data_IF_468913617294
#
_entry.id   IF_468913617294
#
_cell.length_a   1.000
_cell.length_b   1.000
_cell.length_c   1.000
_cell.angle_alpha   90.00
_cell.angle_beta   90.00
_cell.angle_gamma   90.00
#
_symmetry.space_group_name_H-M   'P 1'
#
loop_
_entity.id
_entity.type
_entity.pdbx_description
1 polymer ?
#
# COMPACT_ATOMS: atom_id res chain seq x y z
N UNK A 1 3.96 26.07 8.40
CA UNK A 1 4.05 25.13 9.66
C UNK A 1 2.66 25.22 10.39
N UNK A 2 1.75 23.94 10.37
CA UNK A 2 0.47 23.89 10.71
C UNK A 2 0.66 23.75 12.34
N UNK A 3 0.23 24.87 12.80
CA UNK A 3 -0.24 24.72 14.43
C UNK A 3 -1.21 24.02 14.85
N UNK A 4 -1.57 22.65 14.80
CA UNK A 4 -2.52 22.34 15.12
C UNK A 4 -3.04 23.07 16.36
N UNK A 5 -4.47 23.40 16.94
CA UNK A 5 -5.10 23.86 18.14
C UNK A 5 -5.26 22.97 18.78
N UNK A 6 -5.39 22.71 20.26
CA UNK A 6 -5.96 22.19 21.47
C UNK A 6 -7.24 22.08 21.07
N UNK A 7 -7.88 20.87 20.44
CA UNK A 7 -9.54 20.96 20.73
C UNK A 7 -9.68 20.38 19.28
N UNK A 8 -8.87 20.64 18.12
CA UNK A 8 -8.98 20.43 16.63
C UNK A 8 -9.58 18.78 16.32
N UNK A 9 -10.67 18.20 16.25
CA UNK A 9 -10.80 16.91 16.20
C UNK A 9 -9.83 16.47 14.38
N UNK A 10 -8.94 15.06 15.03
CA UNK A 10 -8.14 14.96 13.40
C UNK A 10 -9.29 14.36 12.36
N UNK A 11 -9.22 15.50 11.45
CA UNK A 11 -9.71 15.10 10.48
C UNK A 11 -10.00 13.56 10.09
N UNK A 12 -11.02 12.62 9.76
CA UNK A 12 -10.82 11.27 9.44
C UNK A 12 -10.17 11.11 7.96
N UNK A 13 -9.07 10.21 8.14
CA UNK A 13 -8.52 10.09 7.22
C UNK A 13 -9.44 8.50 6.14
N UNK A 14 -10.02 9.26 5.43
CA UNK A 14 -11.32 7.92 4.90
C UNK A 14 -10.34 6.96 3.95
N UNK A 15 -10.81 5.71 4.18
CA UNK A 15 -10.36 4.57 3.54
C UNK A 15 -9.90 5.20 1.73
N UNK A 16 -8.95 4.43 1.12
CA UNK A 16 -9.09 5.01 -0.47
C UNK A 16 -9.54 3.12 -0.59
N UNK A 17 -10.25 3.40 -1.56
CA UNK A 17 -11.12 2.02 -2.30
C UNK A 17 -11.06 1.73 -3.19
N UNK A 18 -10.62 0.47 -3.43
CA UNK A 18 -10.00 -0.39 -4.56
C UNK A 18 -11.22 -1.09 -5.47
N UNK A 19 -11.34 -0.98 -6.63
CA UNK A 19 -12.30 -1.44 -7.63
C UNK A 19 -11.58 -1.57 -9.28
N UNK A 20 -12.31 -2.28 -9.53
CA UNK A 20 -11.99 -2.92 -11.21
C UNK A 20 -11.25 -1.58 -12.11
N UNK A 21 -12.44 -0.24 -11.62
CA UNK A 21 -12.05 0.50 -12.37
C UNK A 21 -11.07 1.60 -11.72
N UNK A 22 -10.36 1.24 -11.17
CA UNK A 22 -9.34 2.36 -10.19
C UNK A 22 -8.24 2.22 -10.82
N UNK A 23 -7.21 3.49 -10.75
CA UNK A 23 -6.17 3.55 -11.40
C UNK A 23 -5.28 2.75 -11.38
N UNK A 24 -4.78 2.13 -10.29
CA UNK A 24 -4.26 0.51 -9.96
C UNK A 24 -4.77 -0.61 -10.64
N UNK A 25 -5.97 -0.66 -11.07
CA UNK A 25 -6.28 -2.08 -11.67
C UNK A 25 -5.73 -1.57 -13.37
N UNK A 26 -5.66 -0.30 -13.67
CA UNK A 26 -5.23 0.00 -15.15
C UNK A 26 -3.82 -0.72 -15.33
N UNK A 27 -2.95 0.16 -13.95
CA UNK A 27 -1.62 -0.08 -14.10
C UNK A 27 -1.58 -1.40 -14.09
N UNK A 28 -1.87 -2.42 -13.06
CA UNK A 28 -1.74 -3.58 -13.03
C UNK A 28 -2.21 -4.59 -14.59
N UNK A 29 -3.17 -4.36 -15.01
CA UNK A 29 -3.60 -4.58 -16.40
C UNK A 29 -2.64 -4.54 -17.56
N UNK A 30 -2.00 -3.60 -17.46
CA UNK A 30 -1.17 -3.03 -18.71
C UNK A 30 0.45 -2.91 -18.01
N UNK A 31 -0.01 -4.09 -17.04
CA UNK A 31 1.75 -4.85 -16.59
C UNK A 31 2.41 -4.51 -15.41
N UNK A 32 1.71 -3.18 -14.85
CA UNK A 32 2.89 -2.85 -13.92
C UNK A 32 2.43 -4.13 -12.70
N UNK A 33 3.23 -4.52 -11.66
CA UNK A 33 3.32 -5.34 -10.34
C UNK A 33 2.38 -4.49 -9.61
N UNK A 34 1.60 -5.18 -8.58
CA UNK A 34 0.43 -4.82 -7.70
C UNK A 34 1.02 -3.48 -6.63
N UNK A 35 2.51 -4.32 -6.28
CA UNK A 35 3.10 -3.48 -5.13
C UNK A 35 3.50 -1.46 -5.97
N UNK A 36 3.96 -1.95 -7.24
CA UNK A 36 4.61 -0.69 -7.68
C UNK A 36 3.61 0.18 -8.31
N UNK A 37 2.76 -0.46 -8.80
CA UNK A 37 0.94 0.12 -8.95
C UNK A 37 0.75 1.16 -8.05
N UNK A 38 0.12 0.61 -6.75
CA UNK A 38 -0.21 1.26 -5.15
C UNK A 38 0.64 2.26 -5.23
N UNK A 39 2.24 1.55 -5.25
CA UNK A 39 3.27 2.95 -4.58
C UNK A 39 3.20 4.50 -5.35
N UNK A 40 3.55 4.31 -6.68
CA UNK A 40 2.97 5.10 -7.38
C UNK A 40 1.97 6.07 -7.71
N UNK A 41 0.63 5.41 -7.63
CA UNK A 41 -0.73 6.01 -7.09
C UNK A 41 -0.51 6.25 -5.84
N UNK A 42 -0.01 6.44 -4.72
CA UNK A 42 -0.24 7.06 -3.49
C UNK A 42 1.49 7.87 -3.48
N UNK A 43 2.01 7.68 -3.94
CA UNK A 43 3.42 8.65 -4.20
C UNK A 43 4.57 8.57 -3.16
N UNK A 44 4.50 7.15 -2.90
CA UNK A 44 5.48 6.95 -1.77
C UNK A 44 7.05 6.17 -2.16
N UNK A 45 7.75 6.78 -2.07
CA UNK A 45 9.35 6.31 -2.19
C UNK A 45 9.61 5.65 -0.93
N UNK A 46 10.48 4.69 -1.55
CA UNK A 46 10.91 3.34 -0.57
C UNK A 46 11.17 4.28 0.73
N UNK A 47 12.29 4.58 0.94
CA UNK A 47 12.40 5.38 2.14
C UNK A 47 11.45 5.74 3.11
N UNK A 48 10.31 6.63 2.48
CA UNK A 48 9.19 7.20 3.45
C UNK A 48 8.48 6.08 3.71
N UNK A 49 8.20 4.78 2.47
CA UNK A 49 7.89 3.85 3.12
C UNK A 49 8.31 2.80 4.42
N UNK A 50 9.44 2.83 4.30
CA UNK A 50 9.46 1.53 5.34
C UNK A 50 9.73 2.47 6.34
N UNK A 51 9.91 3.85 6.52
CA UNK A 51 9.75 4.73 7.58
C UNK A 51 8.39 4.75 8.66
N UNK A 52 7.02 4.19 7.64
CA UNK A 52 5.55 4.23 7.55
C UNK A 52 5.28 2.60 8.55
N UNK A 53 6.21 2.23 7.80
CA UNK A 53 5.53 0.48 7.75
C UNK A 53 6.67 -0.21 8.61
N UNK A 54 8.04 0.32 8.88
CA UNK A 54 8.77 -0.65 9.84
C UNK A 54 9.32 -1.62 8.88
N UNK A 55 9.08 -1.85 7.86
CA UNK A 55 9.06 -3.16 6.86
C UNK A 55 10.74 -2.25 6.14
N UNK A 56 12.02 -3.20 6.04
CA UNK A 56 13.18 -2.87 5.80
C UNK A 56 13.04 -2.30 4.41
N UNK A 57 14.03 -1.69 3.87
CA UNK A 57 14.31 -1.29 2.23
C UNK A 57 14.35 -2.02 1.11
N UNK A 58 15.45 -3.33 1.88
CA UNK A 58 15.86 -4.09 1.33
C UNK A 58 14.36 -5.54 1.01
N UNK A 59 13.49 -5.53 2.17
CA UNK A 59 12.54 -6.43 2.14
C UNK A 59 11.38 -5.81 1.30
N UNK A 60 11.05 -4.50 1.23
CA UNK A 60 9.94 -3.93 -0.03
C UNK A 60 10.41 -3.68 -1.57
N UNK A 61 12.00 -3.96 -1.61
CA UNK A 61 12.78 -3.99 -3.02
C UNK A 61 11.95 -5.58 -3.62
N UNK A 62 12.59 -6.66 -2.17
CA UNK A 62 12.18 -7.75 -2.47
C UNK A 62 10.43 -7.47 -3.27
N UNK A 63 9.43 -7.38 -2.51
CA UNK A 63 8.19 -7.11 -2.85
C UNK A 63 7.86 -7.01 -4.25
N UNK A 64 8.41 -5.31 -4.84
CA UNK A 64 9.01 -5.13 -5.65
C UNK A 64 9.24 -5.83 -7.00
N UNK A 65 10.15 -6.56 -6.67
CA UNK A 65 10.63 -7.40 -7.04
C UNK A 65 9.16 -8.60 -7.82
N UNK A 66 8.46 -8.72 -6.72
CA UNK A 66 7.72 -10.23 -6.72
C UNK A 66 7.54 -11.62 -6.27
N UNK A 67 8.33 -10.91 -5.01
CA UNK A 67 8.23 -11.79 -4.19
C UNK A 67 7.61 -11.95 -3.00
N UNK A 68 7.13 -12.74 -2.10
CA UNK A 68 5.63 -12.99 -1.72
C UNK A 68 5.43 -12.42 -0.13
N UNK A 69 4.66 -11.84 0.04
CA UNK A 69 4.52 -11.12 1.15
C UNK A 69 3.66 -11.60 2.05
N UNK A 70 3.79 -11.36 3.51
CA UNK A 70 3.48 -11.78 4.40
C UNK A 70 1.93 -10.91 5.06
N UNK A 71 0.81 -11.99 5.48
CA UNK A 71 -0.18 -10.91 5.93
C UNK A 71 0.18 -9.44 6.63
N UNK A 72 1.00 -9.71 7.54
CA UNK A 72 1.76 -8.51 8.90
C UNK A 72 2.03 -7.63 8.04
N UNK A 73 2.66 -7.60 7.20
CA UNK A 73 3.17 -6.80 5.62
C UNK A 73 2.53 -6.34 5.09
N UNK A 74 1.43 -7.07 4.65
CA UNK A 74 0.24 -6.17 3.93
C UNK A 74 -0.32 -5.55 4.44
N UNK A 75 -0.53 -5.86 6.09
CA UNK A 75 -1.37 -4.92 6.94
C UNK A 75 -0.69 -3.33 7.21
N UNK A 76 0.23 -3.82 7.25
CA UNK A 76 1.14 -2.71 7.49
C UNK A 76 1.53 -1.79 6.17
N UNK A 77 1.30 -2.37 5.00
CA UNK A 77 1.34 -1.28 3.43
C UNK A 77 -0.08 -1.05 3.90
N UNK A 78 -1.21 -1.78 4.05
CA UNK A 78 -2.51 -1.15 4.29
C UNK A 78 -2.62 -0.18 5.12
N UNK A 79 -2.77 -0.19 5.97
CA UNK A 79 -2.25 1.33 7.26
C UNK A 79 -1.08 2.32 6.34
N UNK A 80 -0.39 2.28 6.15
CA UNK A 80 0.33 3.27 5.62
C UNK A 80 -0.26 4.07 4.35
N UNK A 81 -0.82 3.20 3.59
CA UNK A 81 -1.45 3.72 2.62
C UNK A 81 -3.23 4.72 2.31
N UNK A 82 -2.99 3.98 3.56
CA UNK A 82 -4.83 3.93 4.01
C UNK A 82 -5.78 3.64 3.32
N UNK A 83 -5.46 2.06 3.21
CA UNK A 83 -6.14 1.23 2.37
C UNK A 83 -6.67 -0.38 3.05
N UNK A 84 -7.77 -0.69 2.85
CA UNK A 84 -7.99 -1.84 3.61
C UNK A 84 -6.93 -3.21 2.89
N UNK A 85 -6.89 -4.12 4.30
CA UNK A 85 -5.76 -5.34 3.53
C UNK A 85 -6.77 -6.47 2.82
N UNK A 86 -8.12 -5.79 2.87
CA UNK A 86 -8.67 -6.88 1.63
C UNK A 86 -8.33 -6.33 -0.01
N UNK A 87 -9.00 -4.88 0.17
CA UNK A 87 -8.61 -4.23 -1.25
C UNK A 87 -7.24 -4.44 -1.45
N UNK A 88 -6.04 -4.33 -0.85
CA UNK A 88 -4.80 -4.69 -1.13
C UNK A 88 -4.61 -6.29 -1.74
N UNK A 89 -5.61 -7.37 -0.97
CA UNK A 89 -5.23 -8.31 -1.35
C UNK A 89 -6.16 -8.79 -2.75
N UNK A 90 -7.20 -8.15 -2.76
CA UNK A 90 -7.87 -8.46 -4.11
C UNK A 90 -7.51 -7.57 -5.49
N UNK A 91 -6.44 -6.79 -5.00
CA UNK A 91 -5.60 -5.93 -5.92
C UNK A 91 -4.54 -6.53 -6.51
N UNK A 92 -4.12 -8.03 -5.84
CA UNK A 92 -3.44 -9.05 -6.44
C UNK A 92 -3.62 -9.60 -7.41
N UNK A 93 -2.34 -10.20 -8.31
CA UNK A 93 -2.84 -10.64 -9.60
C UNK A 93 -2.80 -12.29 -9.54
N UNK A 94 -2.03 -12.74 -8.59
CA UNK A 94 -2.01 -14.58 -7.69
C UNK A 94 -1.90 -14.17 -6.08
N UNK A 95 -2.90 -15.19 -5.59
CA UNK A 95 -3.33 -15.08 -4.59
C UNK A 95 -2.02 -15.83 -3.91
N UNK A 96 -1.33 -16.61 -4.20
CA UNK A 96 0.05 -16.99 -3.85
C UNK A 96 1.17 -15.88 -3.46
N UNK A 97 1.08 -14.70 -3.69
CA UNK A 97 2.04 -13.67 -3.04
C UNK A 97 1.95 -13.62 -1.51
N UNK A 98 0.56 -13.89 -1.29
CA UNK A 98 0.03 -13.52 0.24
C UNK A 98 1.02 -14.87 1.07
N UNK A 99 1.06 -14.86 2.52
CA UNK A 99 1.29 -15.90 3.11
C UNK A 99 0.94 -15.72 4.26
N UNK A 100 1.16 -16.85 5.50
CA UNK A 100 0.36 -16.25 6.44
C UNK A 100 1.67 -15.99 7.28
#
# INVERSE_FOLDING_TARGET
MSRRRKGEQPIPKLLDTWSDNHTVADMIRTGSRWFDAWQMQKGTPYVKLAKRTGIVPKRLMAISAGDRVSRAELDALARAWNVSAGDLEASMPDKRLLVD
#
